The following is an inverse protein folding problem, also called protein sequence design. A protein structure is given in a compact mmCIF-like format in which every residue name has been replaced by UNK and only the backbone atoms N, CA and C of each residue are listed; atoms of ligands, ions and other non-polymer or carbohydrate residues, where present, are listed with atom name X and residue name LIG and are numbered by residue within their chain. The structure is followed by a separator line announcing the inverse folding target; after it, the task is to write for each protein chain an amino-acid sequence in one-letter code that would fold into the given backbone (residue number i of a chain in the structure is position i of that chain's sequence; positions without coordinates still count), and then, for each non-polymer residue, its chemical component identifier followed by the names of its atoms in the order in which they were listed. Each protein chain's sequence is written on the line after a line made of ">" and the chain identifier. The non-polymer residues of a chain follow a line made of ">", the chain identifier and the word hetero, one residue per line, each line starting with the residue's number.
data_IF_842595359575
#
_entry.id   IF_842595359575
#
_cell.length_a   1.000
_cell.length_b   1.000
_cell.length_c   1.000
_cell.angle_alpha   90.00
_cell.angle_beta   90.00
_cell.angle_gamma   90.00
#
_symmetry.space_group_name_H-M   'P 1'
#
loop_
_entity.id
_entity.type
_entity.pdbx_description
1 polymer ?
#
# COMPACT_ATOMS: atom_id res chain seq x y z
N UNK A 1 1.54 14.04 10.40
CA UNK A 1 1.65 15.51 9.91
C UNK A 1 2.31 14.68 8.68
N UNK A 2 1.43 15.12 7.72
CA UNK A 2 1.21 14.81 6.14
C UNK A 2 2.70 15.54 5.66
N UNK A 3 3.16 14.93 4.31
CA UNK A 3 4.62 15.06 4.16
C UNK A 3 3.99 16.23 2.96
N UNK A 4 4.64 17.49 3.38
CA UNK A 4 4.55 18.40 1.82
C UNK A 4 4.61 18.09 0.53
N UNK A 5 4.00 17.78 -0.27
CA UNK A 5 4.40 17.07 -1.68
C UNK A 5 4.65 18.28 -2.25
N UNK A 6 5.33 18.66 -2.45
CA UNK A 6 5.94 20.09 -3.05
C UNK A 6 6.10 19.42 -4.91
N UNK A 7 6.32 18.27 -4.95
CA UNK A 7 6.34 17.58 -6.00
C UNK A 7 5.93 16.51 -6.13
N UNK A 8 4.53 16.35 -7.28
CA UNK A 8 4.07 15.02 -7.56
C UNK A 8 4.78 13.97 -8.63
N UNK A 9 6.05 14.08 -8.49
CA UNK A 9 6.71 13.74 -10.03
C UNK A 9 6.98 12.06 -9.58
N UNK A 10 7.31 11.69 -8.41
CA UNK A 10 7.57 10.47 -8.11
C UNK A 10 6.06 9.76 -8.07
N UNK A 11 5.05 10.74 -7.78
CA UNK A 11 3.67 9.57 -7.74
C UNK A 11 3.16 9.57 -9.11
N UNK A 12 3.54 10.56 -9.92
CA UNK A 12 2.93 10.48 -11.36
C UNK A 12 3.30 9.60 -11.72
N UNK A 13 4.88 8.78 -11.82
CA UNK A 13 5.44 8.07 -12.42
C UNK A 13 4.93 6.41 -11.95
N UNK A 14 4.01 6.47 -10.87
CA UNK A 14 3.72 5.28 -10.24
C UNK A 14 2.22 4.86 -10.67
N UNK A 15 1.53 5.53 -10.93
CA UNK A 15 0.30 6.23 -11.45
C UNK A 15 0.00 5.51 -12.93
N UNK A 16 -0.36 4.47 -13.37
CA UNK A 16 -0.86 3.73 -14.61
C UNK A 16 -2.03 4.53 -15.36
N UNK A 17 -3.56 4.83 -14.48
CA UNK A 17 -4.20 5.67 -14.85
C UNK A 17 -5.37 6.33 -13.81
N UNK A 18 -5.57 7.21 -13.84
CA UNK A 18 -6.36 8.13 -12.75
C UNK A 18 -6.68 9.25 -12.26
N UNK A 19 -6.71 9.97 -11.11
CA UNK A 19 -5.88 11.01 -10.71
C UNK A 19 -5.39 10.74 -9.44
N UNK A 20 -4.11 11.40 -9.43
CA UNK A 20 -3.43 12.03 -8.30
C UNK A 20 -4.28 12.19 -7.25
N UNK A 21 -3.77 11.46 -5.95
CA UNK A 21 -4.19 11.49 -4.71
C UNK A 21 -3.79 12.92 -4.39
N UNK A 22 -2.87 13.83 -4.66
CA UNK A 22 -2.19 14.40 -4.01
C UNK A 22 -2.31 15.82 -4.46
N UNK A 23 -2.32 16.42 -5.55
CA UNK A 23 -2.68 17.48 -6.73
C UNK A 23 -4.30 17.26 -7.36
N UNK A 24 -4.56 16.26 -7.55
CA UNK A 24 -6.18 16.19 -8.76
C UNK A 24 -5.63 16.28 -9.91
N UNK A 25 -4.16 15.79 -10.32
CA UNK A 25 -3.95 15.64 -11.83
C UNK A 25 -4.06 14.63 -12.35
N UNK A 26 -4.96 13.94 -13.72
CA UNK A 26 -5.39 13.26 -14.43
C UNK A 26 -4.33 12.50 -15.52
N UNK A 27 -3.78 11.68 -14.81
CA UNK A 27 -2.94 10.95 -15.42
C UNK A 27 -3.60 9.53 -16.49
N UNK A 28 -2.37 9.43 -17.63
CA UNK A 28 -3.16 8.43 -18.46
C UNK A 28 -1.72 8.46 -19.23
N UNK A 29 -1.53 7.03 -19.36
CA UNK A 29 -0.28 6.17 -19.65
C UNK A 29 -1.13 6.27 -21.54
N UNK A 30 -0.66 7.42 -22.07
CA UNK A 30 -1.77 7.33 -23.85
C UNK A 30 -1.27 6.53 -24.30
N UNK A 31 -3.09 5.62 -24.84
CA UNK A 31 -3.11 4.80 -25.40
C UNK A 31 -4.71 4.33 -25.42
N UNK A 32 -5.40 5.58 -25.16
CA UNK A 32 -7.21 5.60 -25.66
C UNK A 32 -7.22 7.29 -25.51
N UNK A 33 -7.35 8.10 -26.34
CA UNK A 33 -8.17 9.18 -26.85
C UNK A 33 -9.43 8.36 -27.28
N UNK A 34 -10.45 7.96 -26.07
CA UNK A 34 -12.10 8.16 -26.86
C UNK A 34 -12.57 8.85 -25.74
N UNK A 35 -13.22 9.96 -25.79
CA UNK A 35 -14.56 11.02 -25.68
C UNK A 35 -15.38 9.86 -25.06
N UNK A 36 -15.86 9.96 -24.29
CA UNK A 36 -17.02 9.66 -23.55
C UNK A 36 -17.47 10.12 -21.77
N UNK A 37 -17.68 11.39 -21.37
CA UNK A 37 -17.63 11.75 -20.11
C UNK A 37 -18.51 10.82 -19.32
N UNK A 38 -19.01 9.58 -18.92
CA UNK A 38 -19.35 8.65 -19.07
C UNK A 38 -19.13 7.58 -17.49
N UNK A 39 -17.56 7.66 -17.39
CA UNK A 39 -17.08 6.82 -16.61
C UNK A 39 -16.01 7.02 -15.71
N UNK A 40 -15.79 8.77 -15.19
CA UNK A 40 -15.06 9.08 -13.91
C UNK A 40 -15.68 8.64 -12.33
N UNK A 41 -15.38 6.99 -12.61
CA UNK A 41 -14.79 6.34 -11.50
C UNK A 41 -13.73 7.19 -10.43
N UNK A 42 -13.61 7.45 -9.73
CA UNK A 42 -12.21 8.55 -9.16
C UNK A 42 -11.29 7.31 -8.73
N UNK A 43 -11.06 6.29 -9.15
CA UNK A 43 -10.34 5.18 -9.05
C UNK A 43 -8.76 5.92 -9.55
N UNK A 44 -7.65 5.94 -8.75
CA UNK A 44 -6.35 5.42 -9.04
C UNK A 44 -5.93 4.06 -9.63
N UNK A 45 -5.15 4.18 -10.23
CA UNK A 45 -4.64 2.64 -10.79
C UNK A 45 -3.11 2.84 -10.68
N UNK A 46 -2.74 1.81 -9.69
CA UNK A 46 -1.33 2.05 -9.61
C UNK A 46 -0.59 0.81 -9.99
N UNK A 47 0.85 1.57 -10.46
CA UNK A 47 1.81 0.14 -11.17
C UNK A 47 2.55 -0.07 -10.18
N UNK A 48 2.38 -1.14 -9.93
CA UNK A 48 3.24 -2.42 -9.15
C UNK A 48 4.45 -2.48 -9.37
N UNK A 49 4.62 -3.02 -11.12
CA UNK A 49 6.15 -2.80 -11.40
C UNK A 49 6.88 -1.44 -11.28
N UNK A 50 5.93 0.02 -11.60
CA UNK A 50 6.55 1.07 -11.33
C UNK A 50 7.12 1.44 -9.73
N UNK A 51 6.28 1.44 -9.22
CA UNK A 51 6.84 1.09 -7.45
C UNK A 51 7.35 0.04 -7.21
N UNK A 52 7.96 -1.10 -7.72
CA UNK A 52 8.99 -2.00 -7.05
C UNK A 52 10.24 -1.02 -7.82
N UNK A 53 9.96 -0.46 -9.30
CA UNK A 53 11.66 0.17 -9.68
C UNK A 53 11.64 1.55 -8.77
N UNK A 54 10.73 2.18 -8.55
CA UNK A 54 11.23 2.99 -7.61
C UNK A 54 11.74 3.07 -6.14
N UNK A 55 11.20 1.58 -5.55
CA UNK A 55 11.73 1.30 -4.49
C UNK A 55 13.29 0.50 -4.79
N UNK A 56 14.20 0.85 -5.94
CA UNK A 56 15.11 0.61 -6.25
C UNK A 56 16.14 1.39 -6.05
N UNK A 57 15.54 3.09 -6.26
CA UNK A 57 16.50 4.29 -6.58
C UNK A 57 17.02 4.55 -5.67
N UNK A 58 18.15 5.14 -6.02
CA UNK A 58 19.50 5.38 -5.09
C UNK A 58 18.73 6.44 -4.09
N UNK A 59 17.94 7.45 -4.32
CA UNK A 59 17.49 8.32 -3.52
C UNK A 59 15.99 7.88 -2.60
N UNK A 60 16.76 8.06 -1.31
CA UNK A 60 15.79 7.59 -0.03
C UNK A 60 14.55 8.42 -0.58
N UNK A 61 14.65 9.54 -0.59
CA UNK A 61 13.45 10.23 -1.02
C UNK A 61 12.32 9.58 -1.86
N UNK A 62 13.00 9.28 -2.84
CA UNK A 62 11.51 8.55 -3.82
C UNK A 62 10.94 7.08 -3.12
N UNK A 63 11.97 6.48 -2.49
CA UNK A 63 11.73 5.31 -1.63
C UNK A 63 10.76 5.61 -0.83
N UNK A 64 11.08 6.25 0.23
CA UNK A 64 10.08 6.93 1.28
C UNK A 64 8.65 6.93 0.45
N UNK A 65 8.52 8.12 -0.41
CA UNK A 65 7.18 8.69 -1.34
C UNK A 65 6.73 7.39 -1.73
N UNK A 66 7.16 6.40 -1.88
CA UNK A 66 6.78 4.94 -2.62
C UNK A 66 6.15 4.48 -1.79
N UNK A 67 6.68 4.11 -0.69
CA UNK A 67 6.18 3.45 0.78
C UNK A 67 4.53 4.67 1.03
N UNK A 68 4.97 5.51 1.14
CA UNK A 68 3.81 6.67 1.48
C UNK A 68 3.04 6.36 0.38
N UNK A 69 2.85 6.17 -0.86
CA UNK A 69 1.84 6.05 -1.60
C UNK A 69 1.17 4.44 -1.61
N UNK A 70 1.89 3.54 -1.38
CA UNK A 70 1.08 2.18 -0.98
C UNK A 70 0.45 1.95 -0.12
N UNK A 71 0.04 3.10 0.67
CA UNK A 71 -0.77 2.95 2.07
C UNK A 71 -1.99 4.29 1.82
N UNK A 72 -1.89 5.12 0.29
CA UNK A 72 -3.08 6.00 0.37
C UNK A 72 -4.46 5.41 0.43
N UNK A 73 -5.41 6.57 0.44
CA UNK A 73 -6.72 6.29 0.33
C UNK A 73 -7.03 5.98 -1.38
N UNK A 74 -7.29 4.67 -1.33
CA UNK A 74 -7.22 3.92 -3.21
C UNK A 74 -6.05 3.47 -3.32
N UNK A 75 -4.66 3.37 -2.52
CA UNK A 75 -3.65 2.32 -3.24
C UNK A 75 -3.95 1.17 -3.85
N UNK A 76 -2.77 0.48 -4.20
CA UNK A 76 -2.71 -0.90 -4.66
C UNK A 76 -3.75 -1.65 -3.80
N UNK A 77 -4.06 -2.81 -3.93
CA UNK A 77 -4.53 -4.02 -3.35
C UNK A 77 -3.43 -4.74 -1.80
N UNK A 78 -4.08 -4.93 -1.04
CA UNK A 78 -3.01 -5.34 0.06
C UNK A 78 -1.95 -6.96 -0.22
N UNK A 79 -2.71 -7.47 -1.34
CA UNK A 79 -1.84 -8.21 -1.81
C UNK A 79 -0.60 -8.01 -2.26
N UNK A 80 -0.86 -7.17 -3.14
CA UNK A 80 0.11 -6.20 -4.17
C UNK A 80 0.91 -5.43 -3.37
N UNK A 81 0.63 -4.92 -2.59
CA UNK A 81 1.05 -4.25 -1.31
C UNK A 81 2.09 -5.31 -0.60
N UNK A 82 1.72 -5.79 -0.50
CA UNK A 82 2.53 -6.83 0.53
C UNK A 82 4.13 -7.24 0.23
N UNK A 83 4.29 -7.59 -0.60
CA UNK A 83 6.06 -7.81 -1.37
C UNK A 83 6.81 -6.46 -1.61
N UNK A 84 6.21 -5.21 -2.07
CA UNK A 84 6.81 -4.02 -2.00
C UNK A 84 6.77 -3.50 -0.61
N UNK A 85 5.99 -3.45 0.66
CA UNK A 85 6.68 -3.52 1.73
C UNK A 85 7.30 -4.45 2.59
N UNK A 86 7.46 -5.39 2.40
CA UNK A 86 8.88 -6.22 2.51
C UNK A 86 9.80 -6.14 2.32
N UNK A 87 9.87 -5.84 0.60
CA UNK A 87 11.05 -4.51 0.34
C UNK A 87 11.63 -3.59 1.21
N UNK A 88 10.62 -2.96 1.22
CA UNK A 88 11.24 -1.22 1.83
C UNK A 88 11.09 -1.68 3.51
N UNK A 89 10.77 -3.05 4.38
CA UNK A 89 11.00 -3.16 5.37
C UNK A 89 12.50 -3.54 5.88
N UNK A 90 13.16 -4.01 4.17
CA UNK A 90 14.86 -4.21 4.10
C UNK A 90 15.55 -3.39 4.00
N UNK A 91 15.08 -2.36 3.52
CA UNK A 91 16.10 -0.98 3.72
C UNK A 91 17.00 -0.57 3.70
N UNK A 92 18.07 -0.11 3.12
CA UNK A 92 19.14 0.03 3.85
C UNK A 92 18.90 1.69 4.58
N UNK A 93 17.85 2.58 4.22
CA UNK A 93 17.66 3.57 4.99
C UNK A 93 16.83 3.33 6.18
N UNK A 94 17.21 4.13 7.46
CA UNK A 94 16.09 3.70 8.47
C UNK A 94 14.55 4.15 8.63
N UNK A 95 14.86 5.43 8.28
CA UNK A 95 13.44 6.36 7.52
C UNK A 95 12.66 5.51 6.64
N UNK A 96 13.08 5.01 5.75
CA UNK A 96 12.38 4.43 4.58
C UNK A 96 11.83 2.70 5.55
N UNK A 97 12.74 2.11 6.40
CA UNK A 97 12.54 0.68 7.18
C UNK A 97 11.37 1.27 8.34
N UNK A 98 11.16 2.25 8.54
CA UNK A 98 10.44 3.17 10.16
C UNK A 98 9.00 3.35 9.17
N UNK A 99 8.97 4.13 7.65
CA UNK A 99 7.73 3.81 6.84
C UNK A 99 7.38 3.02 6.54
N UNK A 100 7.61 1.99 6.41
CA UNK A 100 7.08 0.34 5.83
C UNK A 100 6.63 -0.23 6.98
N UNK A 101 7.30 -0.46 8.06
CA UNK A 101 6.54 -0.50 9.43
C UNK A 101 5.26 0.13 9.87
N UNK A 102 5.30 1.31 9.44
CA UNK A 102 3.80 2.35 9.45
C UNK A 102 2.60 2.09 8.38
N UNK A 103 3.52 2.06 7.38
CA UNK A 103 2.76 1.64 6.77
C UNK A 103 1.99 -0.07 6.60
N UNK A 104 2.66 -0.93 7.20
CA UNK A 104 2.07 -2.28 7.34
C UNK A 104 0.71 -2.07 8.21
N UNK A 105 1.23 -1.49 9.84
CA UNK A 105 0.40 -1.21 10.60
C UNK A 105 -1.16 -0.78 10.31
N UNK A 106 -0.86 0.43 9.29
CA UNK A 106 -2.40 0.90 8.65
C UNK A 106 -2.70 0.03 7.63
N UNK A 107 -2.33 -0.84 7.16
CA UNK A 107 -2.99 -1.57 6.08
C UNK A 107 -3.48 -3.00 7.17
N UNK A 108 -2.88 -3.64 8.23
CA UNK A 108 -3.28 -3.98 9.73
C UNK A 108 -4.51 -3.56 9.78
N UNK A 109 -4.96 -2.06 9.84
CA UNK A 109 -6.16 -1.71 11.08
C UNK A 109 -7.39 -1.94 9.82
N UNK A 110 -7.20 -1.57 8.18
CA UNK A 110 -7.84 -1.94 7.52
C UNK A 110 -8.74 -3.13 6.68
N UNK A 111 -7.67 -4.46 7.10
CA UNK A 111 -7.72 -5.63 6.99
C UNK A 111 -9.53 -5.96 6.98
N UNK A 112 -10.02 -6.29 6.22
CA UNK A 112 -11.38 -7.17 6.25
C UNK A 112 -10.60 -9.08 7.32
N UNK A 113 -11.87 -9.44 8.03
CA UNK A 113 -11.63 -10.53 8.70
C UNK A 113 -10.99 -11.56 7.65
N UNK A 114 -11.82 -11.79 6.25
CA UNK A 114 -11.61 -12.77 5.66
C UNK A 114 -9.93 -12.70 4.60
N UNK A 115 -9.40 -11.53 4.82
CA UNK A 115 -7.88 -10.77 3.83
C UNK A 115 -7.45 -11.11 5.35
N UNK A 116 -7.53 -10.96 6.60
CA UNK A 116 -6.88 -11.67 7.66
C UNK A 116 -6.84 -13.20 7.57
N UNK A 117 -7.41 -13.53 7.60
CA UNK A 117 -7.67 -15.31 7.84
C UNK A 117 -6.65 -15.29 6.67
N UNK A 118 -7.23 -14.94 5.54
CA UNK A 118 -6.38 -16.11 4.36
C UNK A 118 -4.77 -15.54 4.21
N UNK A 119 -4.38 -14.31 4.48
CA UNK A 119 -2.57 -14.01 5.00
C UNK A 119 -2.47 -14.93 6.57
N UNK A 120 -2.99 -15.17 7.08
CA UNK A 120 -2.96 -16.28 8.20
C UNK A 120 -2.46 -17.27 8.00
N UNK A 121 -3.28 -18.48 6.57
CA UNK A 121 -3.67 -19.35 6.56
C UNK A 121 -2.50 -20.23 5.81
N UNK A 122 -1.85 -19.02 5.02
CA UNK A 122 -0.52 -18.72 3.99
C UNK A 122 0.47 -18.26 4.48
N UNK A 123 0.73 -18.11 5.76
CA UNK A 123 1.57 -17.19 6.33
C UNK A 123 3.17 -17.46 6.00
N UNK A 124 3.24 -18.79 6.08
CA UNK A 124 4.79 -19.37 6.07
C UNK A 124 5.27 -19.70 4.47
N UNK A 125 4.14 -19.69 3.75
CA UNK A 125 4.30 -19.40 1.92
C UNK A 125 4.38 -17.99 1.53
N UNK A 126 4.20 -17.43 2.21
CA UNK A 126 3.98 -15.36 2.00
C UNK A 126 5.48 -14.95 1.70
N UNK A 127 6.00 -14.65 0.52
CA UNK A 127 6.95 -13.87 -0.05
C UNK A 127 6.60 -12.58 1.26
N UNK A 128 7.60 -12.20 2.16
CA UNK A 128 7.65 -11.60 2.84
C UNK A 128 6.48 -11.85 4.27
N UNK A 129 6.73 -13.11 4.78
CA UNK A 129 6.09 -13.09 5.97
C UNK A 129 6.62 -12.66 7.37
N UNK A 130 7.26 -11.67 7.45
CA UNK A 130 7.62 -10.72 8.03
C UNK A 130 7.35 -9.53 8.18
N UNK A 131 6.83 -8.56 6.72
CA UNK A 131 5.49 -7.87 6.93
C UNK A 131 4.28 -8.60 6.73
N UNK A 132 3.98 -9.49 6.52
CA UNK A 132 2.33 -10.22 6.95
C UNK A 132 2.46 -10.67 8.26
N UNK A 133 2.93 -10.78 8.81
CA UNK A 133 3.49 -10.91 10.71
C UNK A 133 2.64 -9.45 11.05
N UNK A 134 4.06 -8.77 10.99
CA UNK A 134 3.62 -7.23 11.24
C UNK A 134 2.22 -6.96 10.72
N UNK A 135 1.92 -7.15 9.74
CA UNK A 135 0.48 -6.41 9.36
C UNK A 135 -0.89 -7.37 10.22
N UNK A 136 -0.83 -8.37 10.35
CA UNK A 136 -1.54 -9.43 11.18
C UNK A 136 -1.59 -8.76 12.58
N UNK A 137 -0.45 -8.72 13.22
CA UNK A 137 -0.06 -8.70 14.55
C UNK A 137 -1.20 -6.96 14.34
N UNK A 138 -0.93 -5.76 13.75
CA UNK A 138 -1.71 -4.81 13.39
C UNK A 138 -3.29 -4.88 13.77
N UNK A 139 -3.89 -5.89 12.71
CA UNK A 139 -5.09 -6.51 12.59
C UNK A 139 -5.59 -6.50 14.35
N UNK A 140 -4.70 -7.85 14.40
CA UNK A 140 -4.85 -8.46 16.37
C UNK A 140 -5.07 -7.74 17.09
N UNK A 141 -4.14 -6.25 17.63
CA UNK A 141 -3.75 -5.89 18.42
C UNK A 141 -5.04 -4.92 18.51
N UNK A 142 -6.03 -4.70 17.79
CA UNK A 142 -7.35 -3.55 17.44
C UNK A 142 -8.22 -4.66 18.16
N UNK A 143 -8.51 -5.95 18.22
CA UNK A 143 -9.26 -6.56 19.15
C UNK A 143 -9.10 -6.50 20.79
N UNK A 144 -7.93 -5.91 21.17
CA UNK A 144 -7.49 -5.37 22.56
C UNK A 144 -8.51 -4.66 22.94
N UNK A 145 -9.12 -4.09 22.01
CA UNK A 145 -9.98 -2.83 22.46
C UNK A 145 -11.45 -2.95 22.84
N UNK A 146 -11.96 -4.05 22.06
CA UNK A 146 -13.26 -4.26 21.91
C UNK A 146 -13.72 -6.17 22.00
N UNK A 147 -14.13 -5.88 23.25
CA UNK A 147 -14.95 -7.75 23.60
C UNK A 147 -16.22 -7.39 23.41
N UNK A 148 -16.06 -7.75 21.83
CA UNK A 148 -17.36 -7.72 21.41
C UNK A 148 -17.05 -8.18 19.85
N UNK A 149 -17.72 -9.21 19.49
CA UNK A 149 -17.91 -9.71 17.99
C UNK A 149 -16.60 -10.22 17.51
N UNK A 150 -15.78 -10.93 17.75
CA UNK A 150 -14.91 -12.08 16.62
C UNK A 150 -15.42 -13.09 16.71
N UNK A 151 -15.82 -13.43 15.58
CA UNK A 151 -16.30 -15.21 15.36
C UNK A 151 -15.45 -16.10 16.19
N UNK A 152 -16.76 -16.92 17.04
CA UNK A 152 -15.66 -18.51 17.81
C UNK A 152 -14.89 -18.80 17.12
N UNK A 153 -13.85 -19.40 17.43
CA UNK A 153 -13.05 -20.13 16.95
C UNK A 153 -13.78 -21.49 17.14
N UNK A 154 -13.67 -22.61 15.44
CA UNK A 154 -14.61 -23.35 14.98
C UNK A 154 -13.78 -24.75 15.78
N UNK A 155 -14.81 -25.53 16.46
CA UNK A 155 -14.17 -26.31 17.21
C UNK A 155 -14.65 -28.14 16.32
#
# INVERSE_FOLDING_TARGET
>A
MMPEHTDCSVTHGQIAMGLCPWCDAELSSDAAREDTAAARTRKCFWSTTAMATALENLDSGIRSATVTNLVVEHGPEVSAAIPLLSKAFKDRSPRVRDLAHGALERLGQGLSADEARDLADHLLDSPGELAVRSLLLAYYNLGSGNFGSGPAPAN
#
